data_IF_175538341283
#
_entry.id   IF_175538341283
#
_cell.length_a   1.000
_cell.length_b   1.000
_cell.length_c   1.000
_cell.angle_alpha   90.00
_cell.angle_beta   90.00
_cell.angle_gamma   90.00
#
_symmetry.space_group_name_H-M   'P 1'
#
loop_
_entity.id
_entity.type
_entity.pdbx_description
1 polymer ?
#
# COMPACT_ATOMS: atom_id res chain seq x y z
N UNK A 1 8.45 -51.45 -1.16
CA UNK A 1 8.72 -49.93 -0.34
C UNK A 1 9.94 -49.21 -1.32
N UNK A 2 9.78 -48.33 -1.73
CA UNK A 2 11.03 -47.64 -2.84
C UNK A 2 10.31 -46.15 -1.77
N UNK A 3 11.28 -45.21 -1.41
CA UNK A 3 11.48 -44.35 -1.42
C UNK A 3 11.67 -43.02 -2.23
N UNK A 4 10.55 -42.40 -2.26
CA UNK A 4 10.08 -41.71 -3.80
C UNK A 4 10.69 -40.39 -3.08
N UNK A 5 12.10 -39.61 -3.29
CA UNK A 5 12.53 -38.41 -3.28
C UNK A 5 12.44 -37.65 -4.22
N UNK A 6 11.20 -37.32 -4.11
CA UNK A 6 10.63 -36.09 -4.69
C UNK A 6 11.62 -34.73 -4.40
N UNK A 7 12.20 -34.45 -5.37
CA UNK A 7 13.34 -33.60 -5.56
C UNK A 7 12.17 -32.29 -6.52
N UNK A 8 12.22 -31.43 -6.16
CA UNK A 8 11.73 -30.18 -6.18
C UNK A 8 11.43 -29.04 -7.29
N UNK A 9 9.65 -28.91 -6.88
CA UNK A 9 9.31 -27.71 -7.78
C UNK A 9 8.84 -26.31 -7.10
N UNK A 10 9.92 -25.90 -6.46
CA UNK A 10 9.83 -24.73 -5.80
C UNK A 10 9.29 -23.45 -6.65
N UNK A 11 9.17 -23.51 -7.91
CA UNK A 11 9.73 -22.55 -8.59
C UNK A 11 8.26 -22.38 -9.52
N UNK A 12 7.27 -22.97 -9.61
CA UNK A 12 5.91 -22.67 -9.78
C UNK A 12 5.31 -21.46 -8.67
N UNK A 13 5.90 -22.42 -7.52
CA UNK A 13 5.75 -21.02 -6.87
C UNK A 13 6.24 -19.43 -6.45
N UNK A 14 7.57 -19.79 -7.18
CA UNK A 14 8.54 -18.59 -7.48
C UNK A 14 8.16 -17.68 -8.36
N UNK A 15 7.20 -18.64 -9.49
CA UNK A 15 6.55 -18.09 -10.78
C UNK A 15 5.53 -17.17 -10.55
N UNK A 16 4.47 -17.63 -9.94
CA UNK A 16 3.11 -16.95 -9.49
C UNK A 16 3.64 -16.17 -8.35
N UNK A 17 4.31 -16.03 -7.33
CA UNK A 17 4.74 -15.02 -6.63
C UNK A 17 5.48 -14.04 -7.23
N UNK A 18 6.48 -14.25 -8.54
CA UNK A 18 7.03 -12.94 -9.44
C UNK A 18 5.85 -12.32 -9.73
N UNK A 19 5.08 -13.27 -10.37
CA UNK A 19 3.85 -12.66 -11.89
C UNK A 19 2.95 -11.87 -10.61
N UNK A 20 2.87 -12.06 -8.99
CA UNK A 20 1.70 -11.33 -8.01
C UNK A 20 2.65 -10.12 -8.03
N UNK A 21 4.01 -9.72 -7.51
CA UNK A 21 4.93 -9.21 -7.62
C UNK A 21 4.90 -7.94 -8.32
N UNK A 22 5.04 -8.94 -9.82
CA UNK A 22 4.80 -8.35 -11.26
C UNK A 22 3.48 -7.47 -11.78
N UNK A 23 2.62 -7.71 -11.25
CA UNK A 23 1.12 -7.34 -10.89
C UNK A 23 1.17 -6.03 -10.26
N UNK A 24 1.70 -6.37 -8.83
CA UNK A 24 1.92 -4.77 -7.70
C UNK A 24 2.76 -3.94 -8.71
N UNK A 25 3.63 -4.39 -9.00
CA UNK A 25 4.77 -3.25 -9.75
C UNK A 25 3.87 -2.64 -10.86
N UNK A 26 3.59 -3.46 -11.86
CA UNK A 26 3.23 -2.67 -13.11
C UNK A 26 1.93 -1.99 -12.51
N UNK A 27 0.99 -2.83 -11.72
CA UNK A 27 -0.46 -1.52 -11.04
C UNK A 27 0.31 0.12 -10.65
N UNK A 28 1.39 -0.66 -9.66
CA UNK A 28 1.41 1.09 -9.30
C UNK A 28 2.45 1.65 -10.42
N UNK A 29 3.21 0.86 -11.01
CA UNK A 29 3.99 1.66 -12.20
C UNK A 29 2.88 2.22 -13.51
N UNK A 30 1.92 1.61 -13.59
CA UNK A 30 0.67 2.33 -14.24
C UNK A 30 0.13 3.17 -13.90
N UNK A 31 -0.65 2.90 -12.54
CA UNK A 31 -0.65 4.40 -11.53
C UNK A 31 0.20 5.50 -11.75
N UNK A 32 1.64 5.38 -11.81
CA UNK A 32 2.27 6.36 -11.79
C UNK A 32 2.39 6.88 -13.15
N UNK A 33 2.21 5.94 -13.95
CA UNK A 33 1.90 6.57 -15.62
C UNK A 33 0.78 7.06 -16.00
N UNK A 34 -0.24 6.75 -15.27
CA UNK A 34 -1.54 7.73 -15.78
C UNK A 34 -1.44 9.11 -15.33
N UNK A 35 -0.70 8.97 -13.96
CA UNK A 35 0.00 10.12 -12.96
C UNK A 35 0.70 10.49 -13.79
N UNK A 36 1.45 10.11 -15.40
CA UNK A 36 2.59 10.16 -16.40
C UNK A 36 2.32 11.29 -17.08
N UNK A 37 1.13 11.06 -17.91
CA UNK A 37 0.50 10.77 -18.67
C UNK A 37 -0.52 12.26 -19.40
N UNK A 38 -1.10 12.77 -17.81
CA UNK A 38 -2.29 13.91 -17.96
C UNK A 38 -0.95 15.22 -18.05
N UNK A 39 -2.08 16.58 -19.42
CA UNK A 39 -0.75 17.13 -19.73
C UNK A 39 -1.01 18.74 -19.08
N UNK A 40 -0.58 18.85 -18.13
CA UNK A 40 0.04 19.91 -17.14
C UNK A 40 1.21 20.47 -17.14
N UNK A 41 2.40 20.17 -17.96
CA UNK A 41 3.66 20.47 -18.01
C UNK A 41 3.75 21.67 -18.88
N UNK A 42 3.16 22.09 -19.51
CA UNK A 42 3.66 23.46 -20.42
C UNK A 42 3.63 24.65 -19.88
N UNK A 43 3.07 24.73 -18.93
CA UNK A 43 2.84 25.98 -18.34
C UNK A 43 4.04 26.75 -17.34
N UNK A 44 4.99 25.45 -16.80
CA UNK A 44 5.49 25.46 -15.84
C UNK A 44 6.84 26.16 -16.16
N UNK A 45 7.58 26.15 -17.93
CA UNK A 45 8.91 26.68 -18.10
C UNK A 45 8.80 27.99 -18.17
N UNK A 46 7.24 29.32 -18.52
CA UNK A 46 7.43 30.09 -18.47
C UNK A 46 7.12 31.21 -16.35
N UNK A 47 7.17 30.02 -15.71
CA UNK A 47 6.91 30.75 -14.35
C UNK A 47 8.31 30.75 -13.32
N UNK A 48 8.92 30.19 -14.15
CA UNK A 48 10.54 29.34 -13.82
C UNK A 48 11.60 31.00 -14.11
N UNK A 49 11.37 31.91 -15.08
CA UNK A 49 12.03 32.85 -15.64
C UNK A 49 11.69 33.95 -14.57
N UNK A 50 10.72 34.67 -14.34
CA UNK A 50 10.41 35.16 -13.43
C UNK A 50 10.89 34.91 -11.54
N UNK A 51 10.71 33.59 -11.40
CA UNK A 51 11.05 33.32 -10.37
C UNK A 51 12.68 33.24 -9.89
N UNK A 52 13.24 33.38 -10.91
CA UNK A 52 14.83 33.64 -11.00
C UNK A 52 15.23 34.84 -10.37
N UNK A 53 14.83 35.96 -10.83
CA UNK A 53 14.95 37.44 -10.96
C UNK A 53 14.83 37.64 -9.45
N UNK A 54 13.27 37.80 -9.06
CA UNK A 54 12.87 37.77 -7.54
C UNK A 54 13.97 36.82 -6.41
N UNK A 55 14.67 35.70 -6.53
CA UNK A 55 15.42 34.73 -6.01
C UNK A 55 16.71 35.77 -5.49
N UNK A 56 17.17 36.12 -6.67
CA UNK A 56 18.59 36.99 -6.78
C UNK A 56 18.43 38.72 -5.84
N UNK A 57 17.05 39.49 -5.84
CA UNK A 57 16.93 40.25 -5.15
C UNK A 57 16.93 39.69 -3.49
N UNK A 58 16.03 38.50 -3.17
CA UNK A 58 15.64 38.43 -1.87
C UNK A 58 17.11 37.77 -1.68
N UNK A 59 18.22 36.94 -2.13
CA UNK A 59 19.37 36.54 -1.83
C UNK A 59 19.87 37.98 -1.76
N UNK A 60 20.24 38.66 -1.97
CA UNK A 60 21.12 40.32 -1.92
C UNK A 60 20.38 40.64 -0.58
N UNK A 61 18.94 40.76 -0.26
CA UNK A 61 18.36 41.23 1.07
C UNK A 61 18.63 40.42 2.19
N UNK A 62 18.62 38.83 2.04
CA UNK A 62 19.34 37.58 2.84
C UNK A 62 20.53 38.10 3.37
N UNK A 63 21.68 38.08 2.29
CA UNK A 63 23.07 38.43 2.25
C UNK A 63 23.19 39.54 3.30
N UNK A 64 22.89 40.69 3.11
CA UNK A 64 22.44 41.86 3.60
C UNK A 64 22.23 41.55 5.42
N UNK A 65 21.48 41.26 5.40
CA UNK A 65 20.82 40.65 6.87
C UNK A 65 21.89 39.71 7.58
N UNK A 66 23.36 39.17 6.82
CA UNK A 66 23.97 37.99 7.08
C UNK A 66 23.82 36.74 7.14
N UNK A 67 22.22 36.64 6.62
CA UNK A 67 21.98 34.88 6.34
C UNK A 67 22.35 34.34 5.20
N UNK A 68 22.86 33.02 5.25
CA UNK A 68 23.47 32.07 4.66
C UNK A 68 22.46 31.60 3.57
N UNK A 69 22.69 32.11 2.32
CA UNK A 69 21.91 30.98 1.25
C UNK A 69 23.19 30.53 0.33
N UNK A 70 21.58 29.09 -0.03
CA UNK A 70 22.49 27.81 -0.32
C UNK A 70 21.60 27.55 -1.21
N UNK A 71 22.29 27.09 -2.77
CA UNK A 71 21.72 26.99 -3.78
C UNK A 71 21.84 25.43 -3.76
N UNK A 72 21.05 24.71 -4.11
CA UNK A 72 21.66 23.13 -4.18
C UNK A 72 20.35 22.70 -5.36
N UNK A 73 21.01 22.28 -6.63
CA UNK A 73 20.62 21.68 -7.74
C UNK A 73 18.99 20.95 -7.89
N UNK A 74 19.69 19.67 -6.61
CA UNK A 74 18.71 18.85 -6.56
C UNK A 74 17.46 19.31 -5.63
N UNK A 75 17.50 20.19 -4.76
CA UNK A 75 17.04 20.34 -3.54
C UNK A 75 16.09 22.12 -3.82
N UNK A 76 16.21 22.51 -4.80
CA UNK A 76 16.02 23.97 -4.69
C UNK A 76 16.82 25.18 -3.56
N UNK A 77 15.95 26.03 -4.20
CA UNK A 77 16.96 26.70 -3.35
C UNK A 77 16.52 27.10 -2.02
N UNK A 78 17.25 27.30 -1.06
CA UNK A 78 17.06 27.26 0.26
C UNK A 78 18.19 28.15 0.94
N UNK A 79 17.16 28.67 2.13
CA UNK A 79 18.03 30.01 2.79
C UNK A 79 18.22 29.11 4.53
N UNK A 80 19.30 29.46 5.03
CA UNK A 80 19.60 28.78 6.29
C UNK A 80 20.35 29.90 7.25
N UNK A 81 19.80 30.43 8.42
CA UNK A 81 20.58 31.44 9.22
C UNK A 81 19.92 30.80 10.97
N UNK A 82 20.26 31.93 11.71
CA UNK A 82 19.85 32.43 13.41
C UNK A 82 19.12 33.75 12.85
N UNK A 83 18.09 33.86 13.43
CA UNK A 83 17.04 35.11 13.48
C UNK A 83 16.46 34.86 14.78
N UNK A 84 16.50 36.08 15.26
CA UNK A 84 15.88 35.73 16.67
C UNK A 84 16.30 34.81 17.71
N UNK A 85 17.43 34.59 17.46
CA UNK A 85 18.55 33.59 18.14
C UNK A 85 17.38 31.93 17.75
N UNK A 86 16.80 31.80 16.53
CA UNK A 86 16.51 30.52 16.25
C UNK A 86 16.76 30.17 15.39
N UNK A 87 17.49 28.86 14.99
CA UNK A 87 18.05 28.53 13.71
C UNK A 87 16.80 27.87 12.91
N UNK A 88 17.09 28.69 11.86
CA UNK A 88 15.67 28.06 10.57
C UNK A 88 16.34 27.81 9.16
N UNK A 89 15.34 27.22 8.33
CA UNK A 89 16.01 27.07 7.12
C UNK A 89 14.53 27.34 6.45
N UNK A 90 14.52 28.47 5.08
CA UNK A 90 13.33 28.45 4.14
C UNK A 90 14.12 28.03 3.12
N UNK A 91 12.73 27.42 2.06
CA UNK A 91 12.76 26.27 1.25
C UNK A 91 12.17 26.51 0.62
N UNK A 92 12.10 26.58 -1.12
CA UNK A 92 11.70 26.97 -2.29
C UNK A 92 11.13 25.44 -2.88
N UNK A 93 10.34 24.19 -2.47
CA UNK A 93 9.77 23.15 -2.98
C UNK A 93 9.23 23.16 -3.93
N UNK A 94 9.96 22.83 -5.47
CA UNK A 94 9.58 23.04 -7.06
C UNK A 94 7.93 22.05 -6.59
N UNK A 95 7.05 22.78 -7.60
CA UNK A 95 5.88 21.94 -7.79
C UNK A 95 6.65 20.10 -8.46
N UNK A 96 5.57 19.49 -8.49
CA UNK A 96 5.58 18.11 -9.23
C UNK A 96 4.13 18.07 -9.78
N UNK A 97 4.21 17.58 -10.40
CA UNK A 97 2.65 17.25 -11.06
C UNK A 97 1.80 17.46 -10.61
N UNK A 98 1.07 16.45 -9.15
CA UNK A 98 0.48 16.81 -8.49
C UNK A 98 0.38 17.35 -7.04
N UNK A 99 1.03 18.50 -7.33
CA UNK A 99 1.62 19.07 -6.25
C UNK A 99 2.23 20.81 -6.37
N UNK A 100 1.27 21.18 -6.06
CA UNK A 100 1.89 22.88 -6.71
C UNK A 100 3.07 23.30 -5.96
N UNK A 101 4.13 24.11 -6.58
CA UNK A 101 5.21 24.45 -5.77
C UNK A 101 4.79 25.03 -4.18
N UNK A 102 5.88 25.04 -3.25
CA UNK A 102 5.29 25.98 -2.41
C UNK A 102 6.35 25.83 -1.63
N UNK A 103 6.62 27.02 -0.39
CA UNK A 103 7.68 27.38 0.35
C UNK A 103 7.48 26.54 2.01
N UNK A 104 8.67 26.21 2.27
CA UNK A 104 8.37 25.77 3.44
C UNK A 104 9.79 26.57 4.50
N UNK A 105 8.59 27.34 5.77
CA UNK A 105 9.78 27.73 6.63
C UNK A 105 9.87 26.91 7.99
N UNK A 106 10.76 26.07 8.24
CA UNK A 106 10.91 25.27 9.25
C UNK A 106 12.11 25.91 10.24
N UNK A 107 11.98 25.73 11.23
CA UNK A 107 12.95 25.43 13.03
C UNK A 107 12.99 24.70 13.55
N UNK A 108 13.99 23.95 14.26
CA UNK A 108 14.38 23.11 15.36
C UNK A 108 13.49 23.18 16.52
N UNK A 109 12.68 22.66 16.58
CA UNK A 109 11.71 22.68 18.12
C UNK A 109 12.33 21.82 19.06
N UNK A 110 11.46 21.94 20.42
CA UNK A 110 11.71 20.98 21.60
C UNK A 110 11.03 20.53 21.76
N UNK A 111 9.44 20.47 20.81
CA UNK A 111 8.46 19.98 20.73
C UNK A 111 8.74 18.17 20.46
N UNK A 112 7.83 17.28 20.95
CA UNK A 112 7.67 16.02 20.77
C UNK A 112 6.93 15.59 19.99
N UNK A 113 6.89 14.53 19.62
CA UNK A 113 6.10 13.63 18.30
C UNK A 113 6.25 14.11 17.15
N UNK A 114 5.24 14.10 16.64
CA UNK A 114 4.53 14.17 15.26
C UNK A 114 3.09 14.72 15.58
N UNK A 115 2.70 16.29 14.58
CA UNK A 115 1.64 16.55 14.42
C UNK A 115 1.63 17.49 12.96
N UNK A 116 0.52 17.67 12.11
CA UNK A 116 0.07 18.52 11.45
C UNK A 116 -1.02 19.12 11.65
N UNK A 117 -1.23 20.51 11.38
CA UNK A 117 -2.40 21.50 11.68
C UNK A 117 -2.76 22.56 10.36
N UNK A 118 -3.96 22.14 9.52
CA UNK A 118 -4.54 22.54 8.51
C UNK A 118 -5.89 23.16 8.11
N UNK A 119 -5.90 24.32 7.32
CA UNK A 119 -7.17 24.10 7.28
C UNK A 119 -8.10 23.37 6.98
N UNK A 120 -9.67 23.00 7.38
CA UNK A 120 -10.46 22.01 7.06
C UNK A 120 -11.14 22.28 6.07
N UNK A 121 -10.61 20.73 5.46
CA UNK A 121 -11.04 21.14 3.88
C UNK A 121 -12.27 20.24 3.68
N UNK A 122 -12.84 20.08 2.26
CA UNK A 122 -14.47 19.41 2.35
C UNK A 122 -14.31 17.57 2.05
N UNK A 123 -13.00 17.55 2.36
CA UNK A 123 -12.93 16.12 2.15
C UNK A 123 -12.55 15.61 3.66
N UNK A 124 -11.57 16.44 4.61
CA UNK A 124 -12.08 16.21 6.02
C UNK A 124 -13.12 16.02 6.63
N UNK A 125 -13.89 17.24 6.18
CA UNK A 125 -14.90 17.07 7.17
C UNK A 125 -16.18 15.89 6.80
N UNK A 126 -16.17 15.54 5.89
CA UNK A 126 -16.94 13.87 5.11
C UNK A 126 -16.52 12.77 6.11
N UNK A 127 -15.00 12.79 6.28
CA UNK A 127 -14.52 11.36 7.53
C UNK A 127 -14.58 11.96 9.07
N UNK A 128 -14.74 13.08 9.08
CA UNK A 128 -15.30 13.69 10.53
C UNK A 128 -16.84 13.29 10.71
N UNK A 129 -17.51 13.75 9.44
CA UNK A 129 -18.55 13.60 9.84
C UNK A 129 -19.40 11.91 10.07
N UNK A 130 -18.95 11.11 9.33
CA UNK A 130 -18.64 9.50 9.58
C UNK A 130 -18.13 8.93 11.18
N UNK A 131 -17.77 10.00 11.84
CA UNK A 131 -16.88 9.51 12.84
C UNK A 131 -15.36 8.43 12.43
N UNK A 132 -14.83 8.55 11.62
CA UNK A 132 -13.98 7.66 11.56
C UNK A 132 -12.25 8.43 11.80
N UNK A 133 -12.45 9.77 11.73
CA UNK A 133 -11.41 10.12 12.16
C UNK A 133 -11.29 10.49 13.36
N UNK A 134 -10.78 10.43 14.45
CA UNK A 134 -11.03 11.12 15.52
C UNK A 134 -10.43 12.73 15.14
N UNK A 135 -10.43 13.58 15.61
CA UNK A 135 -9.97 14.90 15.34
C UNK A 135 -9.52 14.96 16.88
N UNK A 136 -8.33 15.75 17.17
CA UNK A 136 -8.24 16.45 18.59
C UNK A 136 -8.92 17.90 19.11
N UNK A 137 -9.75 17.52 19.57
CA UNK A 137 -10.39 19.17 19.82
C UNK A 137 -9.72 19.83 21.32
N UNK A 138 -9.36 21.18 20.99
CA UNK A 138 -8.71 21.77 21.58
C UNK A 138 -9.16 22.24 22.73
N UNK A 139 -10.25 22.07 22.52
CA UNK A 139 -11.52 23.02 23.50
C UNK A 139 -11.35 24.58 23.24
N UNK A 140 -11.18 24.89 22.16
CA UNK A 140 -11.56 26.05 21.46
C UNK A 140 -12.43 25.95 20.58
N UNK A 141 -13.51 26.08 20.35
CA UNK A 141 -14.92 25.88 19.66
C UNK A 141 -14.20 26.86 17.98
N UNK A 142 -13.74 27.42 17.96
CA UNK A 142 -13.45 28.84 17.26
C UNK A 142 -12.27 28.26 16.58
N UNK A 143 -10.93 27.73 17.37
CA UNK A 143 -10.18 27.35 16.39
C UNK A 143 -10.27 26.08 15.69
N UNK A 144 -11.64 25.01 16.98
CA UNK A 144 -11.57 23.60 16.27
C UNK A 144 -12.35 23.68 14.95
N UNK A 145 -12.92 24.92 14.41
CA UNK A 145 -14.02 24.76 13.07
C UNK A 145 -12.51 25.59 12.23
N UNK A 146 -12.06 26.42 12.29
CA UNK A 146 -11.18 26.56 11.67
C UNK A 146 -9.82 25.64 10.63
N UNK A 147 -9.18 24.91 11.74
CA UNK A 147 -8.39 24.44 11.67
C UNK A 147 -8.68 22.48 11.68
N UNK A 148 -8.32 21.95 11.10
CA UNK A 148 -7.92 20.19 11.42
C UNK A 148 -6.59 19.99 11.86
N UNK A 149 -6.46 19.02 13.18
CA UNK A 149 -5.56 18.57 13.82
C UNK A 149 -5.06 17.21 13.83
N UNK A 150 -4.24 16.95 12.82
CA UNK A 150 -3.73 15.57 13.01
C UNK A 150 -2.28 15.31 13.56
N UNK A 151 -2.09 13.96 14.31
CA UNK A 151 -0.82 13.90 14.72
C UNK A 151 -1.29 11.71 15.13
N UNK A 152 0.47 11.93 16.26
CA UNK A 152 0.31 10.21 16.53
C UNK A 152 -0.43 10.15 17.83
N UNK A 153 -0.87 11.16 18.67
CA UNK A 153 -1.68 11.45 19.84
C UNK A 153 -2.26 12.29 20.30
N UNK A 154 -4.24 12.19 20.23
CA UNK A 154 -4.99 12.99 20.66
C UNK A 154 -5.12 13.79 21.60
N UNK A 155 -4.61 13.08 22.72
CA UNK A 155 -4.11 13.24 24.03
C UNK A 155 -3.30 14.09 24.00
N UNK A 156 -2.29 14.20 23.12
CA UNK A 156 -0.70 14.98 23.30
C UNK A 156 -1.51 16.38 22.35
N UNK A 157 -1.99 16.27 21.37
CA UNK A 157 -2.49 17.23 21.08
C UNK A 157 -3.48 17.95 21.37
N UNK A 158 -4.61 17.78 21.89
CA UNK A 158 -5.34 18.29 22.87
C UNK A 158 -4.50 18.85 24.12
N UNK A 159 -3.94 18.72 24.96
CA UNK A 159 -2.33 19.05 26.25
C UNK A 159 -1.87 20.02 25.33
N UNK A 160 -1.65 19.87 24.25
CA UNK A 160 -0.18 21.18 23.46
C UNK A 160 -1.00 22.43 22.97
N UNK A 161 -2.44 22.21 22.43
CA UNK A 161 -2.74 22.99 21.88
C UNK A 161 -4.36 23.84 23.16
N UNK A 162 -4.02 23.23 24.16
CA UNK A 162 -4.37 23.84 25.23
C UNK A 162 -4.24 24.87 25.59
N UNK A 163 -3.25 25.28 25.60
CA UNK A 163 -2.64 26.79 25.77
C UNK A 163 -2.72 27.70 24.39
N UNK A 164 -3.60 29.01 24.81
CA UNK A 164 -3.77 29.81 23.95
C UNK A 164 -2.93 30.53 23.28
N UNK A 165 -1.84 30.58 23.52
CA UNK A 165 -0.54 31.23 22.50
C UNK A 165 0.37 30.09 21.33
N UNK A 166 -0.05 28.93 21.94
CA UNK A 166 -0.41 27.97 21.23
C UNK A 166 -1.24 28.33 19.67
N UNK A 167 -2.39 28.12 20.04
CA UNK A 167 -3.65 28.46 19.11
C UNK A 167 -3.29 30.01 18.19
N UNK A 168 -3.03 30.52 19.22
CA UNK A 168 -2.62 32.25 18.12
C UNK A 168 -1.70 32.39 17.29
N UNK A 169 -0.41 31.64 17.60
CA UNK A 169 0.90 31.21 16.75
C UNK A 169 0.10 31.04 15.93
N UNK A 170 -0.39 29.59 15.71
CA UNK A 170 -1.05 28.86 14.60
C UNK A 170 -2.01 29.70 14.10
N UNK A 171 -2.89 30.18 14.12
CA UNK A 171 -3.76 31.83 13.33
C UNK A 171 -2.77 32.32 13.23
N UNK A 172 -2.03 33.47 13.24
CA UNK A 172 -1.09 34.19 12.50
C UNK A 172 0.23 33.62 11.52
N UNK A 173 0.29 32.65 11.86
CA UNK A 173 1.36 31.75 10.82
C UNK A 173 0.12 31.59 9.86
N UNK A 174 -0.99 31.27 9.52
CA UNK A 174 -2.34 31.31 9.13
C UNK A 174 -2.71 32.37 8.18
N UNK A 175 -2.79 33.24 9.23
CA UNK A 175 -2.98 34.94 8.59
C UNK A 175 -1.76 35.37 7.54
N UNK A 176 -0.68 34.86 7.91
CA UNK A 176 0.42 34.98 6.96
C UNK A 176 0.48 34.30 5.64
N UNK A 177 -0.29 33.78 5.34
CA UNK A 177 -1.03 32.64 4.18
C UNK A 177 -0.55 31.37 4.45
N UNK A 178 0.24 31.18 5.14
CA UNK A 178 0.47 29.30 5.68
C UNK A 178 -0.89 28.76 5.27
N UNK A 179 -0.77 27.29 4.87
CA UNK A 179 -1.54 26.42 4.74
C UNK A 179 -1.53 25.54 5.91
N UNK A 180 -0.50 24.83 6.37
CA UNK A 180 0.00 23.72 6.56
C UNK A 180 1.06 24.34 7.75
N UNK A 181 0.98 23.66 8.88
CA UNK A 181 2.45 23.66 10.29
C UNK A 181 2.18 22.21 10.56
N UNK A 182 3.27 21.52 10.54
CA UNK A 182 3.93 20.16 11.03
C UNK A 182 4.80 19.86 11.56
N UNK A 183 5.12 19.36 12.55
CA UNK A 183 6.65 18.71 13.61
C UNK A 183 6.53 17.79 12.90
N UNK A 184 8.03 17.19 13.00
CA UNK A 184 7.94 15.80 12.08
C UNK A 184 9.33 15.69 12.08
N UNK A 185 10.45 14.85 13.13
CA UNK A 185 11.63 14.55 13.38
C UNK A 185 12.64 15.63 13.83
N UNK A 186 11.55 16.09 15.37
CA UNK A 186 12.03 17.61 16.01
C UNK A 186 12.37 18.79 15.27
N UNK A 187 11.60 19.05 13.52
CA UNK A 187 11.61 19.91 13.30
C UNK A 187 10.10 20.49 12.95
N UNK A 188 10.09 21.69 13.47
CA UNK A 188 8.33 22.35 13.05
C UNK A 188 8.49 23.17 12.10
N UNK A 189 7.68 22.97 10.98
CA UNK A 189 7.48 23.65 9.52
C UNK A 189 6.10 24.30 9.60
N UNK A 190 6.33 25.64 8.97
CA UNK A 190 5.20 26.47 8.43
C UNK A 190 5.05 25.99 6.55
N UNK A 191 4.05 25.68 6.38
CA UNK A 191 4.09 25.56 4.71
C UNK A 191 2.84 26.21 3.97
N UNK A 192 3.46 26.79 2.38
CA UNK A 192 1.95 27.60 1.90
C UNK A 192 2.50 27.06 0.74
N UNK A 193 1.27 26.81 -0.07
CA UNK A 193 1.25 25.91 -1.37
C UNK A 193 0.78 27.14 -2.26
N UNK A 194 1.09 27.07 -3.93
CA UNK A 194 0.86 27.80 -5.12
C UNK A 194 1.70 28.89 -4.97
N UNK A 195 3.19 29.15 -4.04
CA UNK A 195 3.70 30.17 -3.85
C UNK A 195 5.19 29.95 -4.19
N UNK A 196 5.98 30.21 -5.03
CA UNK A 196 7.50 29.75 -5.62
C UNK A 196 8.60 30.76 -5.78
N UNK A 197 7.86 31.54 -4.63
CA UNK A 197 8.82 33.15 -4.32
C UNK A 197 9.19 33.09 -2.50
N UNK A 198 10.59 33.47 -2.28
CA UNK A 198 11.09 33.41 -0.95
C UNK A 198 9.71 34.45 0.01
N UNK A 199 9.44 34.35 1.05
CA UNK A 199 9.08 35.55 1.81
C UNK A 199 10.13 36.81 2.29
N UNK A 200 9.75 38.05 2.04
CA UNK A 200 10.47 39.03 2.40
C UNK A 200 10.82 39.11 4.08
N UNK A 201 11.18 40.05 3.94
CA UNK A 201 12.74 39.43 5.20
C UNK A 201 11.69 39.81 7.12
N UNK A 202 10.79 40.81 6.86
CA UNK A 202 10.18 41.05 7.55
C UNK A 202 8.73 40.29 7.77
N UNK A 203 8.18 39.48 6.91
CA UNK A 203 7.42 38.50 6.63
C UNK A 203 8.00 37.15 6.88
N UNK A 204 9.17 36.82 6.65
CA UNK A 204 10.18 35.53 7.24
C UNK A 204 10.69 35.95 8.69
N UNK A 205 10.56 36.73 9.25
CA UNK A 205 11.01 37.48 10.70
C UNK A 205 9.53 37.05 11.79
N UNK A 206 8.35 37.63 10.90
CA UNK A 206 7.49 37.29 11.78
C UNK A 206 6.62 35.99 11.95
N UNK A 207 6.76 35.30 10.60
CA UNK A 207 6.83 33.94 10.37
C UNK A 207 7.26 32.94 11.55
N UNK A 208 8.63 33.05 11.30
CA UNK A 208 10.04 32.42 12.40
C UNK A 208 9.33 32.67 13.78
N UNK A 209 9.32 34.15 14.35
CA UNK A 209 8.77 34.22 15.69
C UNK A 209 7.33 33.40 16.34
N UNK A 210 6.08 33.71 15.38
CA UNK A 210 5.28 32.50 15.72
C UNK A 210 5.89 31.10 15.39
N UNK A 211 6.62 30.77 14.57
CA UNK A 211 6.81 29.56 14.51
C UNK A 211 7.25 28.89 15.71
N UNK A 212 8.67 29.52 16.16
CA UNK A 212 9.19 29.45 17.93
C UNK A 212 8.28 29.86 19.04
N UNK A 213 7.41 30.66 18.78
CA UNK A 213 6.60 30.61 19.97
C UNK A 213 5.68 29.64 20.16
N UNK A 214 5.58 28.74 19.24
CA UNK A 214 5.30 27.31 19.71
C UNK A 214 5.92 26.12 20.44
N UNK A 215 5.20 26.09 21.73
CA UNK A 215 5.72 25.88 22.89
C UNK A 215 5.16 24.37 23.56
N UNK A 216 6.14 23.67 24.21
CA UNK A 216 5.64 22.23 24.80
C UNK A 216 4.97 22.77 26.51
N UNK A 217 3.44 22.54 26.48
CA UNK A 217 3.07 22.58 27.77
C UNK A 217 3.52 21.38 28.77
N UNK A 218 3.08 21.65 29.82
CA UNK A 218 3.85 21.21 31.03
C UNK A 218 2.19 19.64 30.73
N UNK A 219 2.03 19.65 30.52
CA UNK A 219 0.53 18.95 30.20
C UNK A 219 1.33 17.97 29.21
N UNK A 220 1.55 18.56 27.91
CA UNK A 220 1.78 17.78 26.61
C UNK A 220 3.20 16.96 26.97
N UNK A 221 4.01 17.37 27.85
CA UNK A 221 5.31 17.25 28.14
C UNK A 221 4.66 15.68 29.21
N UNK A 222 4.00 15.44 29.57
CA UNK A 222 3.44 14.56 30.64
C UNK A 222 2.79 13.20 29.64
N UNK A 223 1.80 14.09 28.77
CA UNK A 223 1.58 13.13 27.96
C UNK A 223 2.68 12.20 27.00
N UNK A 224 3.50 12.86 26.52
CA UNK A 224 4.75 12.51 25.57
C UNK A 224 5.26 11.71 26.93
N UNK A 225 5.51 11.72 28.00
CA UNK A 225 6.45 11.04 28.55
C UNK A 225 5.56 9.28 28.41
N UNK A 226 4.26 9.91 28.56
CA UNK A 226 3.51 8.43 29.02
C UNK A 226 3.45 7.56 27.72
N UNK A 227 3.89 7.74 26.79
CA UNK A 227 4.59 7.32 25.44
C UNK A 227 3.62 7.52 24.34
N UNK A 228 4.13 8.23 23.34
CA UNK A 228 3.48 8.43 22.04
C UNK A 228 2.97 7.47 20.96
N UNK A 229 2.57 6.50 21.61
CA UNK A 229 1.40 5.50 21.14
C UNK A 229 2.07 4.90 19.53
N UNK A 230 2.95 5.10 19.27
CA UNK A 230 3.96 5.29 17.37
C UNK A 230 4.26 3.59 17.09
N UNK A 231 4.71 3.13 18.05
CA UNK A 231 4.76 1.63 17.31
C UNK A 231 3.73 1.00 16.71
N UNK A 232 2.67 1.17 16.74
CA UNK A 232 1.61 0.51 16.61
C UNK A 232 1.29 0.54 14.59
N UNK A 233 1.61 1.47 13.96
CA UNK A 233 1.06 1.55 12.53
C UNK A 233 2.19 0.64 11.59
N UNK A 234 3.69 0.67 12.14
CA UNK A 234 4.74 -0.55 11.31
C UNK A 234 4.11 -1.52 11.76
N UNK A 235 4.10 -2.20 13.01
CA UNK A 235 3.77 -3.37 12.72
C UNK A 235 2.27 -3.97 12.18
N UNK A 236 1.44 -2.80 11.86
CA UNK A 236 0.19 -3.14 10.58
C UNK A 236 0.66 -3.67 9.54
N UNK A 237 1.40 -2.55 9.08
CA UNK A 237 2.06 -3.17 7.38
C UNK A 237 3.09 -3.96 7.79
N UNK A 238 3.92 -4.59 9.03
CA UNK A 238 4.25 -5.82 8.81
C UNK A 238 3.68 -7.07 8.56
N UNK A 239 2.10 -7.09 9.42
CA UNK A 239 1.48 -8.20 9.93
C UNK A 239 0.68 -8.00 8.29
N UNK A 240 0.23 -7.48 7.73
CA UNK A 240 -0.38 -7.34 6.65
C UNK A 240 0.70 -8.23 5.23
N UNK A 241 1.68 -7.55 5.35
CA UNK A 241 2.94 -8.16 4.76
C UNK A 241 3.09 -9.97 4.70
N UNK A 242 3.32 -9.93 5.91
CA UNK A 242 3.37 -11.61 6.25
C UNK A 242 2.49 -12.46 6.07
N UNK A 243 1.07 -11.60 6.20
CA UNK A 243 -0.51 -12.25 6.18
C UNK A 243 -0.84 -12.89 4.31
N UNK A 244 -0.10 -12.01 3.95
CA UNK A 244 -0.24 -11.94 2.12
C UNK A 244 0.77 -13.09 1.70
N UNK A 245 2.09 -12.95 2.39
CA UNK A 245 3.49 -13.93 2.23
C UNK A 245 2.78 -15.19 2.40
N UNK A 246 1.91 -15.38 3.92
CA UNK A 246 1.31 -16.93 4.27
C UNK A 246 0.18 -17.25 3.56
N UNK A 247 -0.76 -16.82 3.05
CA UNK A 247 -1.77 -16.79 1.92
C UNK A 247 -1.53 -17.09 0.66
N UNK A 248 0.03 -16.70 0.06
CA UNK A 248 0.24 -16.88 -1.36
C UNK A 248 0.90 -18.22 -1.00
N UNK A 249 1.82 -18.30 0.22
CA UNK A 249 2.76 -19.43 0.10
C UNK A 249 1.59 -20.96 0.42
N UNK A 250 0.44 -20.58 1.06
CA UNK A 250 0.01 -21.71 1.17
C UNK A 250 -0.81 -22.01 0.01
N UNK A 251 -1.22 -21.21 -1.11
CA UNK A 251 -2.07 -21.30 -2.10
C UNK A 251 -1.00 -22.08 -3.20
N UNK A 252 0.39 -21.41 -2.91
CA UNK A 252 1.95 -22.26 -3.89
C UNK A 252 1.88 -23.88 -3.22
N UNK A 253 1.88 -24.20 -2.34
CA UNK A 253 1.97 -25.24 -1.43
C UNK A 253 0.45 -25.85 -2.06
N UNK A 254 -0.39 -26.04 -2.57
CA UNK A 254 -1.47 -26.35 -2.55
C UNK A 254 -1.14 -26.52 -3.91
N UNK A 255 -1.01 -25.71 -4.97
CA UNK A 255 -0.86 -26.16 -6.18
C UNK A 255 0.38 -27.10 -6.38
N UNK A 256 1.27 -27.13 -5.66
CA UNK A 256 2.70 -28.34 -5.48
C UNK A 256 1.58 -29.77 -5.08
N UNK A 257 1.46 -29.81 -3.95
CA UNK A 257 1.02 -31.06 -3.23
C UNK A 257 -0.43 -31.69 -3.51
N UNK A 258 -1.11 -30.97 -4.38
CA UNK A 258 -2.77 -31.59 -4.35
C UNK A 258 -2.81 -32.50 -6.11
N UNK A 259 -3.27 -32.96 -6.36
CA UNK A 259 -3.68 -33.86 -7.75
C UNK A 259 -4.44 -33.05 -8.36
N UNK A 260 -3.42 -33.05 -9.91
CA UNK A 260 -4.13 -32.08 -10.87
C UNK A 260 -5.98 -32.19 -10.97
N UNK A 261 -6.10 -31.06 -10.90
CA UNK A 261 -7.69 -30.81 -11.19
C UNK A 261 -8.04 -31.12 -12.21
N UNK A 262 -9.25 -31.58 -13.05
CA UNK A 262 -9.84 -32.06 -14.11
C UNK A 262 -9.97 -30.63 -15.23
N UNK A 263 -10.59 -29.58 -14.55
CA UNK A 263 -11.07 -28.68 -15.05
C UNK A 263 -10.14 -27.61 -15.03
N UNK A 264 -8.95 -27.76 -14.07
CA UNK A 264 -7.89 -26.96 -13.70
C UNK A 264 -8.18 -26.26 -12.40
N UNK A 265 -7.11 -25.78 -11.46
CA UNK A 265 -7.34 -25.03 -10.54
C UNK A 265 -7.74 -23.43 -10.92
N UNK A 266 -8.54 -22.68 -12.24
CA UNK A 266 -9.11 -21.93 -12.23
C UNK A 266 -10.60 -22.39 -12.20
N UNK A 267 -11.04 -23.34 -12.16
CA UNK A 267 -12.42 -23.30 -12.65
C UNK A 267 -12.48 -23.14 -10.63
N UNK A 268 -12.41 -23.35 -9.90
CA UNK A 268 -12.19 -22.59 -7.94
C UNK A 268 -12.43 -20.95 -7.76
N UNK A 269 -11.47 -20.90 -9.01
CA UNK A 269 -11.04 -19.69 -8.45
C UNK A 269 -12.55 -18.51 -8.70
N UNK A 270 -13.25 -18.60 -9.56
CA UNK A 270 -14.94 -17.44 -9.54
C UNK A 270 -15.51 -18.17 -8.20
N UNK A 271 -15.87 -19.29 -7.59
CA UNK A 271 -16.65 -20.06 -7.20
C UNK A 271 -16.07 -19.75 -5.92
N UNK A 272 -14.96 -19.58 -5.44
CA UNK A 272 -14.29 -19.37 -4.13
C UNK A 272 -14.34 -17.89 -3.92
N UNK A 273 -14.95 -16.85 -4.87
CA UNK A 273 -14.84 -15.77 -4.72
C UNK A 273 -16.14 -15.03 -3.60
N UNK A 274 -17.02 -15.63 -3.49
CA UNK A 274 -18.11 -15.28 -2.80
C UNK A 274 -17.49 -15.41 -1.37
N UNK A 275 -17.07 -16.51 -0.91
CA UNK A 275 -16.45 -17.07 0.63
C UNK A 275 -15.15 -15.61 0.69
N UNK A 276 -14.80 -15.52 -0.28
CA UNK A 276 -13.61 -14.20 0.22
C UNK A 276 -13.83 -13.03 0.15
N UNK A 277 -14.75 -12.72 -0.66
CA UNK A 277 -15.77 -11.58 -0.51
C UNK A 277 -16.22 -10.86 0.83
N UNK A 278 -17.00 -12.60 1.52
CA UNK A 278 -17.77 -12.41 2.98
C UNK A 278 -16.55 -12.31 3.78
N UNK A 279 -15.83 -12.87 3.55
CA UNK A 279 -14.51 -12.60 4.77
C UNK A 279 -13.94 -11.63 4.52
N UNK A 280 -13.62 -11.04 3.21
CA UNK A 280 -13.06 -9.53 3.07
C UNK A 280 -13.89 -8.77 3.97
N UNK A 281 -15.41 -8.69 3.22
CA UNK A 281 -16.35 -7.91 4.16
C UNK A 281 -16.39 -7.81 5.94
N UNK A 282 -16.20 -9.16 6.36
CA UNK A 282 -15.56 -9.64 7.71
C UNK A 282 -14.48 -8.63 8.17
N UNK A 283 -13.56 -9.02 7.41
CA UNK A 283 -12.46 -8.24 7.91
C UNK A 283 -11.87 -6.46 8.08
N UNK A 284 -12.85 -6.06 6.31
CA UNK A 284 -12.81 -4.41 6.45
C UNK A 284 -13.97 -4.03 7.83
N UNK A 285 -15.20 -4.57 8.21
CA UNK A 285 -15.75 -4.23 9.40
C UNK A 285 -15.00 -4.40 10.69
N UNK A 286 -14.58 -5.44 10.46
CA UNK A 286 -13.47 -5.49 11.75
C UNK A 286 -12.31 -3.93 12.21
N UNK A 287 -11.58 -4.00 10.96
CA UNK A 287 -11.02 -3.49 10.83
C UNK A 287 -11.23 -1.67 11.40
N UNK A 288 -12.41 -1.25 10.46
CA UNK A 288 -13.07 -0.42 10.92
C UNK A 288 -12.92 -0.07 12.34
N UNK A 289 -13.85 -1.16 12.83
CA UNK A 289 -14.02 -0.87 14.26
C UNK A 289 -12.65 -0.73 15.05
N UNK A 290 -11.49 -1.40 14.76
CA UNK A 290 -10.22 -1.15 15.78
C UNK A 290 -9.63 -0.12 15.44
N UNK A 291 -9.83 0.29 14.21
CA UNK A 291 -9.35 1.47 13.70
C UNK A 291 -9.88 2.94 14.01
N UNK A 292 -10.96 2.61 14.30
CA UNK A 292 -11.84 3.33 15.16
C UNK A 292 -11.50 4.59 15.45
N UNK A 293 -11.57 6.06 15.16
CA UNK A 293 -10.39 7.22 16.11
C UNK A 293 -8.80 7.40 16.40
N UNK A 294 -8.79 6.29 15.70
CA UNK A 294 -7.36 6.81 14.99
C UNK A 294 -6.79 7.94 14.23
N UNK A 295 -5.98 8.27 14.07
CA UNK A 295 -5.52 9.10 13.18
C UNK A 295 -5.03 8.90 11.98
N UNK A 296 -4.00 7.91 11.91
CA UNK A 296 -3.70 7.17 10.61
C UNK A 296 -4.80 5.84 10.06
N UNK A 297 -6.47 5.90 10.34
CA UNK A 297 -7.36 5.16 10.51
C UNK A 297 -7.63 4.72 8.64
N UNK A 298 -7.28 5.40 7.63
CA UNK A 298 -7.53 5.90 6.66
C UNK A 298 -6.41 5.38 6.06
N UNK A 299 -5.38 5.49 6.22
CA UNK A 299 -4.47 4.58 5.43
C UNK A 299 -4.14 3.24 5.90
N UNK A 300 -4.03 3.06 7.12
CA UNK A 300 -4.05 1.65 7.00
C UNK A 300 -5.50 0.81 6.69
N UNK A 301 -6.94 1.26 6.62
CA UNK A 301 -7.94 0.40 6.30
C UNK A 301 -7.59 0.15 4.81
N UNK A 302 -6.98 1.52 4.22
CA UNK A 302 -6.54 1.34 2.21
C UNK A 302 -5.40 0.43 2.20
N UNK A 303 -4.59 0.21 2.93
CA UNK A 303 -3.48 -0.89 2.70
C UNK A 303 -4.67 -2.10 3.79
N UNK A 304 -5.38 -2.27 4.52
CA UNK A 304 -5.72 -3.54 4.49
C UNK A 304 -7.21 -3.78 4.06
N UNK A 305 -7.31 -2.95 2.92
CA UNK A 305 -8.30 -3.08 1.78
C UNK A 305 -7.54 -4.08 0.51
N UNK A 306 -6.47 -2.97 0.25
CA UNK A 306 -5.83 -3.19 -1.38
C UNK A 306 -4.76 -4.90 -1.19
N UNK A 307 -4.39 -5.18 0.40
CA UNK A 307 -3.99 -6.41 0.53
C UNK A 307 -4.47 -7.43 0.85
N UNK A 308 -5.30 -7.28 1.51
CA UNK A 308 -6.34 -7.92 2.25
C UNK A 308 -6.90 -9.01 1.15
N UNK A 309 -7.98 -8.17 -0.19
CA UNK A 309 -8.77 -8.94 -0.82
C UNK A 309 -8.17 -9.77 -1.46
N UNK A 310 -6.69 -9.20 -2.38
CA UNK A 310 -5.96 -10.53 -2.89
C UNK A 310 -5.45 -11.74 -2.03
N UNK A 311 -5.23 -11.31 -0.52
CA UNK A 311 -4.74 -12.15 0.00
C UNK A 311 -5.74 -13.23 0.03
N UNK A 312 -7.09 -13.20 0.51
CA UNK A 312 -8.37 -13.50 0.83
C UNK A 312 -8.52 -14.30 -0.21
N UNK A 313 -8.91 -13.65 -1.61
CA UNK A 313 -9.44 -14.44 -2.32
C UNK A 313 -7.81 -15.99 -2.91
N UNK A 314 -7.19 -15.45 -3.17
CA UNK A 314 -5.50 -16.61 -3.27
C UNK A 314 -5.84 -17.56 -2.34
N UNK A 315 -5.70 -17.32 -0.97
CA UNK A 315 -5.99 -18.28 0.35
C UNK A 315 -7.17 -19.01 -0.18
N UNK A 316 -8.12 -18.52 -0.52
CA UNK A 316 -9.89 -18.63 -0.27
C UNK A 316 -10.21 -20.02 -1.67
N UNK A 317 -9.14 -19.72 -2.41
CA UNK A 317 -8.95 -20.83 -3.56
C UNK A 317 -8.07 -22.12 -3.04
N UNK A 318 -6.98 -21.75 -2.21
CA UNK A 318 -6.06 -23.05 -1.76
C UNK A 318 -6.71 -23.74 -1.19
N UNK A 319 -7.64 -22.95 0.14
CA UNK A 319 -8.06 -23.51 1.30
C UNK A 319 -9.03 -24.71 0.70
N UNK A 320 -9.89 -23.81 -0.60
CA UNK A 320 -10.76 -24.75 -0.89
C UNK A 320 -10.48 -26.15 -1.87
N UNK A 321 -9.38 -25.91 -2.51
CA UNK A 321 -8.61 -26.88 -3.66
C UNK A 321 -8.38 -27.81 -2.31
N UNK A 322 -7.45 -28.12 -1.20
CA UNK A 322 -7.37 -28.49 0.06
C UNK A 322 -8.43 -29.42 0.53
N UNK A 323 -9.66 -28.94 0.98
CA UNK A 323 -11.06 -29.20 1.60
C UNK A 323 -11.73 -30.24 0.42
N UNK A 324 -11.41 -29.66 -0.81
CA UNK A 324 -11.81 -30.16 -2.20
C UNK A 324 -11.47 -31.87 -1.83
N UNK A 325 -9.84 -31.88 -1.91
CA UNK A 325 -9.33 -33.66 -1.91
C UNK A 325 -9.48 -33.69 -0.80
N UNK A 326 -8.79 -33.38 0.51
CA UNK A 326 -8.50 -34.44 1.73
C UNK A 326 -10.22 -34.25 2.15
N UNK A 327 -11.14 -33.80 1.77
CA UNK A 327 -12.68 -34.05 2.35
C UNK A 327 -13.56 -35.08 1.46
N UNK A 328 -13.05 -35.48 0.65
CA UNK A 328 -13.53 -36.61 -0.31
C UNK A 328 -13.73 -37.67 -0.26
N UNK A 329 -14.53 -38.22 -0.01
CA UNK A 329 -14.87 -39.60 0.25
C UNK A 329 -15.51 -40.21 -0.89
N UNK A 330 -15.69 -39.78 -1.62
CA UNK A 330 -16.40 -40.23 -2.93
C UNK A 330 -15.41 -41.54 -3.68
N UNK A 331 -15.76 -42.36 -4.23
CA UNK A 331 -15.35 -44.39 -4.71
C UNK A 331 -14.47 -43.28 -6.14
N UNK A 332 -13.44 -44.04 -6.10
CA UNK A 332 -12.85 -43.61 -7.75
C UNK A 332 -13.45 -44.36 -8.65
N UNK A 333 -13.40 -43.37 -9.95
CA UNK A 333 -14.02 -43.45 -11.40
C UNK A 333 -12.68 -43.96 -12.04
N UNK A 334 -13.06 -45.08 -12.81
CA UNK A 334 -12.05 -45.60 -13.83
C UNK A 334 -12.41 -45.41 -15.10
N UNK A 335 -11.90 -44.46 -16.28
CA UNK A 335 -12.36 -44.19 -17.17
C UNK A 335 -10.75 -44.40 -18.00
N UNK A 336 -11.61 -44.96 -19.42
CA UNK A 336 -10.51 -45.07 -20.59
C UNK A 336 -10.34 -44.37 -21.32
N UNK A 337 -10.07 -43.88 -21.58
CA UNK A 337 -9.71 -42.81 -22.67
C UNK A 337 -8.00 -43.06 -23.77
N UNK A 338 -8.25 -42.75 -24.50
CA UNK A 338 -7.65 -42.51 -25.95
C UNK A 338 -6.53 -40.82 -25.95
N UNK A 339 -5.81 -41.21 -25.71
CA UNK A 339 -4.79 -39.99 -25.66
C UNK A 339 -4.57 -39.23 -27.04
N UNK A 340 -5.44 -38.05 -27.12
CA UNK A 340 -5.75 -37.47 -28.50
C UNK A 340 -4.40 -36.38 -29.07
N UNK A 341 -3.39 -36.18 -28.02
CA UNK A 341 -2.07 -35.05 -28.13
C UNK A 341 -1.34 -34.95 -26.77
N UNK A 342 -0.07 -34.93 -26.93
CA UNK A 342 0.46 -34.56 -25.39
C UNK A 342 0.90 -33.15 -26.25
N UNK A 343 2.04 -32.42 -25.75
CA UNK A 343 2.58 -31.54 -26.19
C UNK A 343 3.17 -30.52 -25.00
N UNK A 344 4.81 -29.83 -25.11
CA UNK A 344 5.10 -29.58 -24.14
C UNK A 344 5.05 -27.97 -24.61
N UNK A 345 5.04 -27.36 -23.19
CA UNK A 345 5.54 -25.50 -23.68
C UNK A 345 6.68 -24.99 -22.97
N UNK A 346 7.12 -24.67 -24.16
CA UNK A 346 8.69 -24.19 -23.68
C UNK A 346 8.80 -22.64 -23.50
N UNK A 347 8.91 -22.39 -22.08
CA UNK A 347 9.74 -20.73 -21.77
C UNK A 347 10.74 -20.77 -20.62
N UNK A 348 10.72 -20.40 -20.10
CA UNK A 348 11.34 -20.59 -18.62
C UNK A 348 11.70 -21.54 -17.84
N UNK A 349 10.23 -22.24 -18.09
CA UNK A 349 10.35 -23.91 -17.70
C UNK A 349 9.52 -24.32 -18.90
N UNK A 350 9.64 -25.98 -19.10
CA UNK A 350 8.68 -26.35 -19.83
C UNK A 350 7.80 -27.12 -18.97
N UNK A 351 6.56 -27.10 -19.43
CA UNK A 351 5.21 -27.70 -19.07
C UNK A 351 4.91 -28.84 -19.33
N UNK A 352 4.45 -29.69 -19.18
CA UNK A 352 3.96 -30.72 -20.45
C UNK A 352 2.70 -31.07 -19.83
N UNK A 353 2.02 -31.48 -21.04
CA UNK A 353 0.30 -31.15 -20.78
C UNK A 353 -0.05 -32.62 -21.81
N UNK A 354 -1.02 -33.43 -21.33
CA UNK A 354 -1.76 -34.39 -21.80
C UNK A 354 -2.82 -33.96 -21.80
N UNK A 355 -3.51 -34.23 -23.25
CA UNK A 355 -4.92 -33.80 -23.70
C UNK A 355 -5.91 -35.10 -24.10
N UNK A 356 -6.79 -34.96 -23.23
CA UNK A 356 -7.88 -36.48 -23.75
C UNK A 356 -8.96 -35.64 -24.06
N UNK A 357 -10.06 -36.85 -24.74
CA UNK A 357 -11.53 -36.40 -25.21
C UNK A 357 -11.94 -36.65 -23.89
N UNK A 358 -12.92 -35.03 -23.12
CA UNK A 358 -13.85 -35.24 -22.19
C UNK A 358 -14.75 -36.42 -22.39
N UNK A 359 -14.96 -36.89 -21.01
CA UNK A 359 -15.70 -38.12 -20.50
C UNK A 359 -16.70 -37.58 -20.15
N UNK A 360 -16.82 -36.82 -19.62
CA UNK A 360 -18.41 -36.16 -18.84
C UNK A 360 -19.49 -35.98 -20.02
N UNK A 361 -19.41 -36.51 -20.73
CA UNK A 361 -20.58 -36.31 -21.87
C UNK A 361 -20.52 -35.03 -22.73
N UNK A 362 -19.54 -34.10 -22.75
CA UNK A 362 -19.63 -32.72 -23.01
C UNK A 362 -18.75 -32.71 -24.12
N UNK A 363 -18.87 -32.03 -25.76
CA UNK A 363 -17.90 -31.77 -26.45
C UNK A 363 -16.96 -30.62 -25.54
N UNK A 364 -15.67 -31.40 -25.86
CA UNK A 364 -14.72 -30.77 -25.35
C UNK A 364 -13.38 -31.45 -25.36
N UNK A 365 -12.35 -31.19 -24.82
CA UNK A 365 -10.84 -31.76 -24.47
C UNK A 365 -10.23 -31.67 -22.82
N UNK A 366 -9.99 -32.07 -21.69
CA UNK A 366 -9.21 -32.01 -20.83
C UNK A 366 -7.67 -32.06 -21.05
N UNK A 367 -7.21 -30.92 -20.48
CA UNK A 367 -6.35 -30.92 -20.61
C UNK A 367 -4.96 -31.13 -19.07
N UNK A 368 -4.82 -32.07 -19.28
CA UNK A 368 -3.92 -32.60 -17.86
C UNK A 368 -2.15 -32.24 -17.44
N UNK A 369 -2.00 -31.56 -17.19
CA UNK A 369 -0.44 -31.16 -16.47
C UNK A 369 -0.08 -32.33 -15.85
N UNK A 370 1.09 -32.79 -16.01
CA UNK A 370 1.69 -34.00 -15.80
C UNK A 370 2.94 -34.02 -15.79
N UNK A 371 3.51 -34.69 -14.78
CA UNK A 371 5.30 -34.70 -14.38
C UNK A 371 6.20 -35.00 -16.13
N UNK A 372 7.41 -34.79 -16.24
CA UNK A 372 8.11 -35.06 -17.18
C UNK A 372 8.07 -36.73 -17.50
N UNK A 373 8.14 -37.66 -16.26
CA UNK A 373 8.10 -39.04 -16.34
C UNK A 373 7.13 -39.76 -16.76
N UNK A 374 5.57 -38.95 -16.48
CA UNK A 374 4.37 -39.41 -17.06
C UNK A 374 4.21 -38.99 -18.96
N UNK A 375 5.03 -38.17 -18.76
CA UNK A 375 4.93 -37.31 -20.47
C UNK A 375 6.15 -38.14 -21.16
N UNK A 376 6.81 -38.89 -21.01
CA UNK A 376 7.87 -39.66 -21.38
C UNK A 376 7.15 -40.84 -22.34
N UNK A 377 5.98 -41.36 -21.05
CA UNK A 377 5.82 -42.94 -21.62
C UNK A 377 4.33 -42.60 -22.65
N UNK A 378 4.01 -41.41 -22.56
CA UNK A 378 2.74 -40.91 -23.77
C UNK A 378 2.88 -41.03 -25.12
N UNK A 379 2.41 -42.17 -25.96
CA UNK A 379 2.05 -42.35 -26.79
C UNK A 379 0.76 -41.39 -27.68
N UNK A 380 0.94 -41.09 -29.02
CA UNK A 380 -0.07 -40.26 -29.23
C UNK A 380 -1.10 -42.02 -29.84
N UNK A 381 -2.71 -41.77 -29.28
CA UNK A 381 -3.49 -42.54 -29.58
C UNK A 381 -3.58 -43.67 -28.80
N UNK A 382 -2.59 -43.92 -27.82
CA UNK A 382 -2.35 -44.81 -26.79
C UNK A 382 -3.61 -44.77 -26.01
N UNK A 383 -4.29 -45.65 -25.54
CA UNK A 383 -5.71 -45.99 -24.24
C UNK A 383 -4.54 -45.76 -23.20
N UNK A 384 -5.04 -44.48 -21.93
CA UNK A 384 -4.55 -44.56 -21.13
C UNK A 384 -6.31 -44.76 -19.93
N UNK A 385 -5.75 -45.49 -18.85
CA UNK A 385 -6.70 -45.39 -17.53
C UNK A 385 -6.44 -44.52 -16.46
N UNK A 386 -7.45 -43.62 -16.47
CA UNK A 386 -7.49 -42.63 -15.56
C UNK A 386 -8.46 -43.06 -14.26
N UNK A 387 -7.63 -42.93 -13.11
CA UNK A 387 -9.03 -43.02 -11.86
C UNK A 387 -9.10 -41.47 -11.60
N UNK A 388 -10.09 -41.33 -11.45
CA UNK A 388 -10.83 -39.91 -11.32
C UNK A 388 -11.79 -39.99 -9.72
N UNK A 389 -11.78 -38.62 -9.00
CA UNK A 389 -12.35 -38.86 -7.73
C UNK A 389 -13.58 -37.26 -7.99
N UNK A 390 -15.05 -37.14 -7.57
CA UNK A 390 -15.77 -36.38 -7.82
C UNK A 390 -15.19 -35.04 -6.80
N UNK A 391 -14.37 -34.99 -5.81
CA UNK A 391 -14.25 -33.98 -5.45
C UNK A 391 -15.57 -33.12 -4.09
N UNK A 392 -14.84 -33.43 -3.02
CA UNK A 392 -16.01 -32.96 -1.68
C UNK A 392 -17.01 -31.78 -2.49
N UNK A 393 -16.32 -30.70 -3.38
CA UNK A 393 -17.02 -29.44 -3.72
C UNK A 393 -17.72 -30.07 -5.32
N UNK A 394 -17.34 -31.25 -5.62
CA UNK A 394 -17.90 -31.85 -7.21
C UNK A 394 -16.89 -30.93 -8.58
N UNK A 395 -15.72 -30.69 -7.88
CA UNK A 395 -14.60 -30.58 -8.53
C UNK A 395 -13.29 -31.69 -8.83
N UNK A 396 -14.04 -32.42 -9.96
CA UNK A 396 -13.36 -33.52 -10.13
C UNK A 396 -11.42 -33.72 -9.78
N UNK A 397 -10.88 -34.53 -9.89
CA UNK A 397 -9.91 -34.41 -9.40
C UNK A 397 -8.89 -35.86 -9.88
N UNK A 398 -7.45 -36.35 -10.53
CA UNK A 398 -7.45 -37.78 -11.06
C UNK A 398 -6.40 -37.56 -9.98
N UNK A 399 -6.39 -39.06 -9.70
CA UNK A 399 -6.55 -39.55 -8.37
C UNK A 399 -4.80 -40.56 -8.89
N UNK A 400 -5.37 -41.22 -9.97
CA UNK A 400 -4.46 -41.85 -11.16
C UNK A 400 -4.10 -41.41 -12.61
N UNK A 401 -2.95 -42.04 -12.77
CA UNK A 401 -2.94 -41.84 -14.46
C UNK A 401 -1.93 -42.93 -15.11
N UNK A 402 -2.28 -43.90 -15.69
CA UNK A 402 -1.71 -44.68 -15.97
C UNK A 402 -1.84 -45.30 -17.88
N UNK A 403 -0.59 -45.30 -18.58
CA UNK A 403 -0.97 -45.76 -19.88
C UNK A 403 -0.82 -47.45 -20.03
N UNK A 404 -2.40 -47.82 -20.90
CA UNK A 404 -2.49 -49.29 -21.23
C UNK A 404 -1.54 -49.98 -22.31
N UNK A 405 -0.91 -51.07 -21.49
CA UNK A 405 -0.02 -52.06 -22.38
C UNK A 405 -0.27 -51.63 -23.73
N UNK A 406 0.35 -51.38 -24.75
CA UNK A 406 0.06 -51.86 -26.06
C UNK A 406 -0.15 -53.26 -25.91
N UNK A 407 -1.38 -53.52 -26.47
CA UNK A 407 -2.27 -54.58 -26.80
C UNK A 407 -1.12 -55.53 -28.05
#
# INVERSE_FOLDING_TARGET
MREVVFMEQPQVALFLLLAAIVIVVVVAGLIIFILRRIPGYRKHAATQTEATADAERIKAEYAQAGLRVTTSFFRGPSVSGTLSGASFTHKIVQGSRNSPPRIELSARSALRGEFSVRREGGSESFFKSIGFAGEAQTGDAAFDRQFYLAGVSHDYLRALFSDAQNRDAVRALFALGFDRVELRDGELTAARNGHAQFLELSALRGALEQLVALRTTASAMQVAMQGLGGLRTRHIDTVCMVVMGIAVTAFMATLHFLEPMVDGPFAMFFDSGRPALIAYGVLVAATLLLLRGRANAPRELLMIALVGLPSLWVGSVGAAMLANQYLDTSPPQTVRVVLQRHYATHGKNTSYHLVFPSWRGRRGSVNIMVPLEIFRKAAANQTWVLETRAGHFGYEWVDTLEPMPNA
#
